data_IF_184218780460
#
_entry.id   IF_184218780460
#
_cell.length_a   1.000
_cell.length_b   1.000
_cell.length_c   1.000
_cell.angle_alpha   90.00
_cell.angle_beta   90.00
_cell.angle_gamma   90.00
#
_symmetry.space_group_name_H-M   'P 1'
#
loop_
_entity.id
_entity.type
_entity.pdbx_description
1 polymer ?
#
# COMPACT_ATOMS: atom_id res chain seq x y z
N UNK A 1 20.25 -33.20 -0.17
CA UNK A 1 21.33 -34.27 -0.27
C UNK A 1 22.20 -33.62 -0.77
N UNK A 2 23.32 -32.99 -0.07
CA UNK A 2 24.35 -32.89 0.07
C UNK A 2 25.34 -31.84 -0.86
N UNK A 3 24.52 -31.97 -2.52
CA UNK A 3 25.01 -31.05 -3.73
C UNK A 3 25.08 -29.61 -3.87
N UNK A 4 23.77 -29.17 -2.76
CA UNK A 4 24.07 -27.59 -2.94
C UNK A 4 24.64 -27.05 -1.47
N UNK A 5 24.86 -28.04 -0.54
CA UNK A 5 25.49 -27.30 0.64
C UNK A 5 27.14 -27.58 0.19
N UNK A 6 28.16 -27.77 -1.11
CA UNK A 6 28.87 -27.93 -1.65
C UNK A 6 29.13 -26.58 -2.89
N UNK A 7 28.35 -25.83 -2.64
CA UNK A 7 28.67 -24.83 -3.99
C UNK A 7 29.34 -23.75 -2.79
N UNK A 8 29.70 -22.74 -3.63
CA UNK A 8 30.59 -21.44 -3.38
C UNK A 8 29.44 -20.59 -2.69
N UNK A 9 29.35 -19.95 -1.38
CA UNK A 9 28.16 -19.41 -0.65
C UNK A 9 27.36 -18.08 -1.75
N UNK A 10 28.30 -17.92 -2.88
CA UNK A 10 27.77 -16.93 -3.63
C UNK A 10 26.13 -17.66 -4.51
N UNK A 11 27.04 -19.12 -4.74
CA UNK A 11 25.68 -19.67 -6.04
C UNK A 11 24.44 -19.60 -4.84
N UNK A 12 24.83 -20.53 -3.76
CA UNK A 12 23.63 -20.70 -2.86
C UNK A 12 22.81 -19.57 -2.57
N UNK A 13 23.29 -18.53 -2.58
CA UNK A 13 22.51 -17.02 -2.28
C UNK A 13 21.79 -17.02 -3.21
N UNK A 14 22.52 -17.31 -5.38
CA UNK A 14 21.89 -16.97 -6.53
C UNK A 14 20.65 -17.71 -6.39
N UNK A 15 20.48 -19.16 -5.87
CA UNK A 15 19.47 -19.91 -5.69
C UNK A 15 18.23 -19.49 -4.85
N UNK A 16 18.34 -18.91 -3.86
CA UNK A 16 17.70 -18.89 -2.77
C UNK A 16 17.46 -17.26 -3.06
N UNK A 17 17.90 -16.41 -4.07
CA UNK A 17 16.65 -15.61 -4.58
C UNK A 17 15.86 -15.60 -5.71
N UNK A 18 16.82 -16.78 -6.85
CA UNK A 18 15.71 -17.21 -7.56
C UNK A 18 14.26 -17.94 -7.31
N UNK A 19 14.56 -19.15 -6.31
CA UNK A 19 13.15 -19.23 -5.67
C UNK A 19 12.20 -18.62 -5.33
N UNK A 20 13.04 -17.53 -3.69
CA UNK A 20 11.85 -16.43 -3.56
C UNK A 20 11.71 -15.44 -4.46
N UNK A 21 11.97 -14.98 -5.87
CA UNK A 21 11.71 -13.82 -6.79
C UNK A 21 10.75 -15.28 -7.34
N UNK A 22 10.33 -16.47 -7.78
CA UNK A 22 9.22 -17.00 -8.56
C UNK A 22 8.15 -17.19 -7.49
N UNK A 23 8.77 -16.91 -6.10
CA UNK A 23 7.54 -17.27 -5.16
C UNK A 23 7.11 -16.34 -4.67
N UNK A 24 7.55 -15.02 -4.87
CA UNK A 24 7.14 -13.25 -5.15
C UNK A 24 6.23 -13.12 -6.26
N UNK A 25 6.63 -13.42 -7.54
CA UNK A 25 6.02 -13.00 -8.81
C UNK A 25 4.50 -13.91 -9.01
N UNK A 26 5.04 -15.07 -8.47
CA UNK A 26 3.62 -16.14 -8.48
C UNK A 26 2.36 -15.11 -7.92
N UNK A 27 3.29 -14.83 -6.75
CA UNK A 27 1.40 -14.93 -5.51
C UNK A 27 1.37 -13.31 -5.88
N UNK A 28 2.64 -12.11 -6.29
CA UNK A 28 1.42 -10.47 -7.08
C UNK A 28 1.02 -11.05 -7.80
N UNK A 29 0.91 -12.33 -8.76
CA UNK A 29 -0.14 -12.14 -10.02
C UNK A 29 -1.55 -12.22 -9.07
N UNK A 30 -1.69 -12.80 -8.00
CA UNK A 30 -2.76 -13.29 -7.42
C UNK A 30 -3.29 -12.65 -6.11
N UNK A 31 -2.29 -11.55 -5.73
CA UNK A 31 -2.92 -10.32 -4.98
C UNK A 31 -3.34 -10.77 -3.62
N UNK A 32 -3.43 -9.66 -2.72
CA UNK A 32 -4.04 -9.59 -1.48
C UNK A 32 -3.08 -10.24 -0.43
N UNK A 33 -4.43 -11.18 0.16
CA UNK A 33 -3.71 -12.19 1.17
C UNK A 33 -2.94 -13.47 0.32
N UNK A 34 -3.15 -13.94 -0.68
CA UNK A 34 -2.25 -14.95 -1.29
C UNK A 34 -0.83 -14.69 -1.28
N UNK A 35 -0.46 -13.10 -1.58
CA UNK A 35 0.78 -12.78 -1.12
C UNK A 35 1.85 -12.82 -0.28
N UNK A 36 0.79 -12.90 1.02
CA UNK A 36 1.57 -13.02 2.27
C UNK A 36 1.39 -13.97 2.17
N UNK A 37 0.67 -15.11 2.43
CA UNK A 37 1.06 -17.18 2.26
C UNK A 37 1.76 -17.35 1.70
N UNK A 38 1.49 -17.07 0.53
CA UNK A 38 3.27 -17.01 -0.60
C UNK A 38 4.29 -17.13 -0.18
N UNK A 39 4.24 -15.65 0.41
CA UNK A 39 5.64 -15.50 1.10
C UNK A 39 5.87 -16.36 2.31
N UNK A 40 4.60 -16.85 3.27
CA UNK A 40 5.36 -17.14 4.54
C UNK A 40 5.71 -19.08 4.03
N UNK A 41 4.92 -19.66 3.08
CA UNK A 41 5.51 -20.88 2.30
C UNK A 41 6.41 -20.75 1.85
N UNK A 42 7.29 -19.61 0.97
CA UNK A 42 8.66 -19.35 0.59
C UNK A 42 9.62 -19.78 1.53
N UNK A 43 9.23 -18.69 2.86
CA UNK A 43 10.05 -18.87 3.71
C UNK A 43 9.97 -20.32 4.70
N UNK A 44 9.13 -21.48 4.47
CA UNK A 44 8.88 -22.36 5.28
C UNK A 44 9.67 -23.40 4.63
N UNK A 45 9.84 -23.06 2.83
CA UNK A 45 10.93 -23.67 2.06
C UNK A 45 11.77 -23.62 2.29
N UNK A 46 12.81 -22.69 2.57
CA UNK A 46 13.62 -22.17 2.69
C UNK A 46 14.57 -22.56 3.93
N UNK A 47 13.41 -22.38 4.92
CA UNK A 47 14.09 -23.09 6.57
C UNK A 47 13.82 -24.83 6.52
N UNK A 48 12.89 -25.21 5.73
CA UNK A 48 13.50 -26.63 6.09
C UNK A 48 13.65 -27.11 4.96
N UNK A 49 14.03 -26.68 3.32
CA UNK A 49 15.32 -27.43 2.56
C UNK A 49 16.21 -27.02 2.77
N UNK A 50 16.54 -25.69 2.81
CA UNK A 50 17.90 -24.99 3.22
C UNK A 50 18.57 -24.86 4.41
N UNK A 51 18.04 -25.25 5.26
CA UNK A 51 18.32 -25.81 6.88
C UNK A 51 19.04 -24.30 7.26
N UNK A 52 18.69 -23.25 6.63
CA UNK A 52 18.73 -22.02 7.50
C UNK A 52 18.34 -21.62 8.56
N UNK A 53 18.78 -20.64 9.41
CA UNK A 53 18.51 -20.21 10.58
C UNK A 53 16.96 -19.48 10.42
N UNK A 54 15.80 -19.61 11.20
CA UNK A 54 14.67 -18.41 11.55
C UNK A 54 15.25 -17.13 11.75
N UNK A 55 14.98 -16.48 10.67
CA UNK A 55 15.37 -14.68 10.78
C UNK A 55 14.17 -14.17 12.49
N UNK A 56 14.78 -13.19 13.16
CA UNK A 56 14.06 -13.04 14.00
C UNK A 56 12.64 -12.50 13.18
N UNK A 57 11.67 -12.61 13.54
CA UNK A 57 9.74 -11.99 13.61
C UNK A 57 10.11 -10.40 13.51
N UNK A 58 9.48 -9.81 12.51
CA UNK A 58 9.37 -8.35 12.81
C UNK A 58 8.29 -8.28 13.28
N UNK A 59 7.60 -8.16 14.50
CA UNK A 59 6.66 -8.14 15.46
C UNK A 59 7.20 -6.58 15.78
N UNK A 60 7.73 -5.77 16.52
CA UNK A 60 7.70 -3.99 15.94
C UNK A 60 7.38 -3.61 14.73
N UNK A 61 7.17 -4.32 13.68
CA UNK A 61 6.81 -3.32 12.41
C UNK A 61 5.28 -4.36 12.46
N UNK A 62 5.18 -5.59 12.74
CA UNK A 62 3.40 -6.15 13.03
C UNK A 62 3.02 -5.02 13.51
N UNK A 63 3.37 -5.00 14.88
CA UNK A 63 2.68 -3.57 15.95
C UNK A 63 2.29 -2.44 15.23
N UNK A 64 3.27 -2.20 14.80
CA UNK A 64 3.52 -0.34 14.75
C UNK A 64 2.28 -0.38 13.44
N UNK A 65 2.04 -1.64 11.99
CA UNK A 65 0.87 -1.62 11.33
C UNK A 65 -0.22 -1.48 11.73
N UNK A 66 -0.13 -2.46 12.55
CA UNK A 66 -1.35 -2.96 13.42
C UNK A 66 -2.18 -1.44 14.28
N UNK A 67 -1.31 -0.93 15.03
CA UNK A 67 -1.72 0.23 15.56
C UNK A 67 -1.97 1.89 14.60
N UNK A 68 -1.58 1.81 13.19
CA UNK A 68 -1.87 2.82 12.20
C UNK A 68 -3.65 2.36 11.73
N UNK A 69 -3.55 0.59 11.21
CA UNK A 69 -4.35 0.46 10.88
C UNK A 69 -5.52 1.02 11.42
N UNK A 70 -5.59 0.64 13.03
CA UNK A 70 -6.66 0.98 14.28
C UNK A 70 -6.78 2.01 14.54
N UNK A 71 -5.71 2.94 14.54
CA UNK A 71 -6.35 4.41 14.08
C UNK A 71 -7.00 5.15 12.99
N UNK A 72 -6.64 4.46 11.77
CA UNK A 72 -7.14 4.85 10.73
C UNK A 72 -8.85 4.31 10.68
N UNK A 73 -9.03 3.18 11.21
CA UNK A 73 -10.19 2.44 11.28
C UNK A 73 -11.03 3.03 12.25
N UNK A 74 -10.66 3.80 13.67
CA UNK A 74 -11.69 4.48 14.39
C UNK A 74 -11.67 5.45 13.49
N UNK A 75 -10.48 6.53 13.34
CA UNK A 75 -10.78 7.85 12.20
C UNK A 75 -12.40 7.56 11.54
N UNK A 76 -12.30 6.35 10.71
CA UNK A 76 -13.57 6.00 9.65
C UNK A 76 -14.81 5.88 10.18
N UNK A 77 -14.70 4.77 11.67
CA UNK A 77 -15.84 4.49 12.63
C UNK A 77 -16.73 6.34 13.27
N UNK A 78 -15.68 6.90 13.42
CA UNK A 78 -16.38 7.88 14.16
C UNK A 78 -16.56 9.09 13.03
N UNK A 79 -17.01 8.65 11.99
CA UNK A 79 -16.89 9.58 10.85
C UNK A 79 -15.73 11.18 10.91
N UNK A 80 -14.74 10.87 11.60
CA UNK A 80 -14.04 12.08 11.46
C UNK A 80 -13.38 12.31 9.90
N UNK A 81 -13.90 10.90 9.35
CA UNK A 81 -13.01 11.32 7.35
C UNK A 81 -13.95 12.00 7.12
N UNK A 82 -15.12 12.18 7.41
CA UNK A 82 -16.51 12.54 6.39
C UNK A 82 -15.90 14.14 6.86
N UNK A 83 -15.88 14.58 8.11
CA UNK A 83 -15.30 16.56 8.58
C UNK A 83 -14.43 16.40 7.60
N UNK A 84 -13.45 15.69 7.59
CA UNK A 84 -12.03 15.93 6.44
C UNK A 84 -12.18 16.00 4.98
N UNK A 85 -12.99 15.47 4.76
CA UNK A 85 -13.88 15.57 3.21
C UNK A 85 -14.51 17.08 3.11
N UNK A 86 -15.42 17.26 4.01
CA UNK A 86 -15.80 18.41 4.37
C UNK A 86 -15.13 19.96 4.11
N UNK A 87 -13.89 19.43 4.41
CA UNK A 87 -12.85 20.66 4.86
C UNK A 87 -12.20 20.74 3.49
N UNK A 88 -11.90 19.50 2.75
CA UNK A 88 -11.40 19.39 1.54
C UNK A 88 -12.33 20.01 0.49
N UNK A 89 -13.15 19.72 0.25
CA UNK A 89 -14.62 20.34 -0.41
C UNK A 89 -15.00 21.63 -0.49
N UNK A 90 -14.84 22.22 0.75
CA UNK A 90 -14.89 23.61 0.75
C UNK A 90 -13.26 24.21 0.21
N UNK A 91 -12.33 23.36 0.31
CA UNK A 91 -11.27 24.56 -0.16
C UNK A 91 -11.01 24.23 -1.84
N UNK A 92 -11.49 23.12 -1.70
CA UNK A 92 -11.22 23.06 -3.52
C UNK A 92 -12.12 23.92 -4.11
N UNK A 93 -13.59 24.27 -3.37
CA UNK A 93 -14.70 24.89 -4.29
C UNK A 93 -14.15 26.22 -3.82
N UNK A 94 -13.82 27.34 -3.28
CA UNK A 94 -13.00 28.52 -2.98
C UNK A 94 -11.89 28.73 -3.88
N UNK A 95 -11.31 27.90 -4.60
CA UNK A 95 -10.33 28.22 -5.51
C UNK A 95 -10.28 27.17 -6.85
N UNK A 96 -11.77 27.16 -7.96
CA UNK A 96 -11.76 26.32 -8.30
C UNK A 96 -10.81 26.59 -9.95
N UNK A 97 -10.08 27.59 -10.19
CA UNK A 97 -9.36 28.06 -11.06
C UNK A 97 -8.26 27.17 -10.80
N UNK A 98 -7.82 26.89 -10.05
CA UNK A 98 -6.24 25.89 -9.55
C UNK A 98 -6.74 24.22 -9.21
N UNK A 99 -7.74 24.16 -9.58
CA UNK A 99 -8.74 22.75 -9.04
C UNK A 99 -7.54 21.65 -9.54
N UNK A 100 -7.05 21.65 -11.14
CA UNK A 100 -5.66 20.55 -11.52
C UNK A 100 -4.36 20.65 -10.21
N UNK A 101 -4.26 21.71 -9.86
CA UNK A 101 -2.67 21.62 -8.55
C UNK A 101 -3.38 20.70 -6.99
N UNK A 102 -4.37 22.01 -6.87
CA UNK A 102 -4.84 22.07 -5.54
C UNK A 102 -5.49 20.25 -5.51
N UNK A 103 -5.95 20.22 -6.23
CA UNK A 103 -6.73 18.38 -6.04
C UNK A 103 -5.46 17.08 -5.47
N UNK A 104 -4.33 16.95 -6.14
CA UNK A 104 -3.59 16.46 -5.80
C UNK A 104 -3.04 16.57 -4.64
N UNK A 105 -2.57 18.17 -4.33
CA UNK A 105 -2.21 18.25 -2.68
C UNK A 105 -3.24 17.96 -1.64
N UNK A 106 -4.23 18.20 -1.70
CA UNK A 106 -5.37 17.59 -0.65
C UNK A 106 -5.55 16.52 -0.69
N UNK A 107 -5.40 15.58 -1.64
CA UNK A 107 -5.45 14.09 -1.36
C UNK A 107 -4.23 13.46 -1.02
N UNK A 108 -3.28 14.19 -1.35
CA UNK A 108 -1.95 13.44 -0.66
C UNK A 108 -1.84 14.11 0.98
N UNK A 109 -2.21 14.97 1.26
CA UNK A 109 -2.65 15.88 2.34
C UNK A 109 -3.09 14.71 2.96
N UNK A 110 -4.53 14.46 2.84
CA UNK A 110 -5.42 13.48 3.19
C UNK A 110 -5.11 11.54 3.41
N UNK A 111 -4.20 11.61 2.26
CA UNK A 111 -3.21 10.22 2.19
C UNK A 111 -2.44 10.21 3.38
N UNK A 112 -1.54 11.12 3.98
CA UNK A 112 -0.54 11.28 5.18
C UNK A 112 -1.65 11.06 6.22
N UNK A 113 -2.58 11.65 6.19
CA UNK A 113 -3.52 11.34 7.41
C UNK A 113 -4.10 10.50 7.55
N UNK A 114 -5.16 9.41 6.58
CA UNK A 114 -5.00 8.80 6.92
C UNK A 114 -4.14 7.53 6.77
N UNK A 115 -3.26 7.75 6.28
CA UNK A 115 -2.10 6.56 6.33
C UNK A 115 -2.60 5.18 4.95
N UNK A 116 -3.85 5.70 4.18
CA UNK A 116 -4.27 4.63 3.18
C UNK A 116 -4.22 5.48 1.82
N UNK A 117 -3.96 4.77 1.08
CA UNK A 117 -4.77 5.01 -0.25
C UNK A 117 -5.98 5.01 -0.34
N UNK A 118 -7.38 4.43 0.25
CA UNK A 118 -8.27 4.34 -0.02
C UNK A 118 -9.22 5.48 0.10
N UNK A 119 -8.44 6.49 0.88
CA UNK A 119 -9.14 7.69 0.79
C UNK A 119 -9.58 8.52 -0.59
N UNK A 120 -8.67 7.95 -1.53
CA UNK A 120 -8.48 8.95 -2.66
C UNK A 120 -9.88 8.26 -3.43
N UNK A 121 -10.14 7.14 -3.21
CA UNK A 121 -11.49 6.84 -3.82
C UNK A 121 -12.55 8.23 -3.13
N UNK A 122 -12.84 8.33 -2.46
CA UNK A 122 -13.91 8.80 -1.80
C UNK A 122 -13.80 10.67 -2.23
N UNK A 123 -12.82 10.63 -1.96
CA UNK A 123 -12.50 12.04 -2.76
C UNK A 123 -12.36 12.48 -4.46
N UNK A 124 -12.41 11.31 -5.07
CA UNK A 124 -12.26 11.37 -6.37
C UNK A 124 -13.73 12.23 -6.84
N UNK A 125 -14.54 11.48 -6.43
CA UNK A 125 -16.37 11.93 -7.36
C UNK A 125 -16.28 13.26 -6.42
N UNK A 126 -15.73 14.05 -5.16
CA UNK A 126 -15.65 15.47 -5.45
C UNK A 126 -14.91 15.92 -6.25
N UNK A 127 -13.83 15.64 -6.40
CA UNK A 127 -13.15 16.49 -7.40
C UNK A 127 -13.60 16.37 -8.55
N UNK A 128 -14.26 15.14 -9.36
CA UNK A 128 -15.47 15.07 -10.50
C UNK A 128 -16.45 16.01 -10.81
N UNK A 129 -17.03 16.02 -9.64
CA UNK A 129 -17.76 17.36 -9.36
C UNK A 129 -17.41 18.38 -9.55
N UNK A 130 -16.61 18.90 -8.70
CA UNK A 130 -16.20 20.41 -8.76
C UNK A 130 -15.53 20.38 -10.15
N UNK A 131 -14.96 19.97 -11.12
CA UNK A 131 -14.31 19.78 -12.27
C UNK A 131 -15.18 19.92 -13.20
N UNK A 132 -16.55 19.56 -13.04
CA UNK A 132 -17.95 19.66 -14.53
C UNK A 132 -18.58 20.97 -14.25
N UNK A 133 -18.60 21.20 -12.69
CA UNK A 133 -19.57 22.15 -12.46
C UNK A 133 -18.53 23.79 -12.81
N UNK A 134 -17.62 23.93 -12.70
CA UNK A 134 -16.47 24.41 -13.65
C UNK A 134 -16.07 24.71 -14.73
N UNK A 135 -16.62 23.56 -15.66
CA UNK A 135 -16.67 23.88 -17.31
C UNK A 135 -14.91 23.02 -17.27
N UNK A 136 -14.11 22.24 -15.97
CA UNK A 136 -12.85 21.76 -16.30
C UNK A 136 -12.70 20.77 -16.71
N UNK A 137 -11.79 20.21 -17.62
CA UNK A 137 -11.60 18.71 -18.40
C UNK A 137 -11.61 17.90 -17.04
N UNK A 138 -12.19 16.97 -16.06
CA UNK A 138 -11.89 15.84 -15.46
C UNK A 138 -10.56 15.34 -15.78
N UNK A 139 -10.16 14.93 -16.82
CA UNK A 139 -9.11 14.13 -16.74
C UNK A 139 -7.51 14.65 -16.84
N UNK A 140 -7.60 16.01 -16.23
CA UNK A 140 -6.67 16.72 -15.70
C UNK A 140 -6.24 16.83 -14.07
N UNK A 141 -7.88 17.42 -13.51
CA UNK A 141 -7.25 16.76 -11.71
C UNK A 141 -7.39 15.89 -11.48
N UNK A 142 -7.52 14.54 -12.51
CA UNK A 142 -7.82 13.39 -11.72
C UNK A 142 -6.07 12.39 -12.33
N UNK A 143 -5.51 13.34 -12.64
CA UNK A 143 -3.88 12.66 -12.70
C UNK A 143 -3.06 12.91 -11.76
#
# INVERSE_FOLDING_TARGET
MDFLTSLSEGGQFAVQIIIVLICLFYGAKKGGIALGLLGGIGILMLVFAFHIKPGKPAIDVMLTILAVVVASATLQASGGLDVMLQIAERILRRNPKFLTILAPFVTCFLTILCGTGHVVYTIMPIIYDIAIKNGIRPERPMA
#
